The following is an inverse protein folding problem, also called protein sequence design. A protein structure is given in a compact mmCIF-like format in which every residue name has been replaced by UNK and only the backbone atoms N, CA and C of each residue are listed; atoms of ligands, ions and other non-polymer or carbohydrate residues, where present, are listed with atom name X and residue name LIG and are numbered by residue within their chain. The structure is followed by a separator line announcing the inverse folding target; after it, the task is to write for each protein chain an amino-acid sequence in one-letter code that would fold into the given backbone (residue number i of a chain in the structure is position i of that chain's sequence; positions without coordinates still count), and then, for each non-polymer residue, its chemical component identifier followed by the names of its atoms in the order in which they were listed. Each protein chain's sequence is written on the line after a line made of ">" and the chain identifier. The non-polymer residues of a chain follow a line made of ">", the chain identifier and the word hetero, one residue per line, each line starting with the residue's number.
data_IF_163474606227
#
_entry.id   IF_163474606227
#
_cell.length_a   1.000
_cell.length_b   1.000
_cell.length_c   1.000
_cell.angle_alpha   90.00
_cell.angle_beta   90.00
_cell.angle_gamma   90.00
#
_symmetry.space_group_name_H-M   'P 1'
#
loop_
_entity.id
_entity.type
_entity.pdbx_description
1 polymer ?
#
# COMPACT_ATOMS: atom_id res chain seq x y z
N UNK A 1 -4.34 25.45 -24.18
CA UNK A 1 -4.44 26.65 -24.68
C UNK A 1 -5.19 26.80 -26.04
N UNK A 2 -5.48 25.48 -26.43
CA UNK A 2 -5.46 25.01 -27.88
C UNK A 2 -6.98 25.57 -28.88
N UNK A 3 -7.77 25.13 -27.56
CA UNK A 3 -8.94 25.24 -27.48
C UNK A 3 -9.93 26.40 -27.66
N UNK A 4 -9.09 27.70 -26.32
CA UNK A 4 -9.39 28.57 -26.22
C UNK A 4 -9.24 29.68 -27.80
N UNK A 5 -8.49 29.43 -28.26
CA UNK A 5 -7.76 29.76 -29.92
C UNK A 5 -9.10 29.67 -30.97
N UNK A 6 -8.99 28.03 -30.73
CA UNK A 6 -10.42 28.01 -31.86
C UNK A 6 -11.54 28.44 -31.91
N UNK A 7 -12.03 28.72 -30.64
CA UNK A 7 -12.97 29.46 -30.23
C UNK A 7 -12.97 30.97 -30.48
N UNK A 8 -12.38 31.48 -30.27
CA UNK A 8 -12.40 32.58 -30.86
C UNK A 8 -12.12 33.07 -32.41
N UNK A 9 -11.36 32.06 -33.17
CA UNK A 9 -11.27 32.01 -34.53
C UNK A 9 -12.75 31.75 -35.02
N UNK A 10 -13.56 30.84 -34.28
CA UNK A 10 -14.62 30.01 -34.63
C UNK A 10 -15.81 31.42 -34.43
N UNK A 11 -15.96 32.25 -33.38
CA UNK A 11 -16.71 33.37 -33.29
C UNK A 11 -16.24 34.25 -34.40
N UNK A 12 -14.87 34.57 -34.99
CA UNK A 12 -14.40 35.43 -35.53
C UNK A 12 -14.99 35.06 -37.28
N UNK A 13 -15.41 34.05 -37.30
CA UNK A 13 -15.82 33.17 -38.92
C UNK A 13 -17.19 33.50 -38.70
N UNK A 14 -17.86 33.81 -37.88
CA UNK A 14 -19.77 33.91 -38.28
C UNK A 14 -20.20 32.09 -38.30
N UNK A 15 -21.32 32.14 -39.17
CA UNK A 15 -22.16 31.54 -39.42
C UNK A 15 -20.59 29.97 -40.21
N UNK A 16 -19.68 30.40 -40.82
CA UNK A 16 -19.10 29.20 -41.05
C UNK A 16 -18.07 28.41 -40.11
N UNK A 17 -18.03 29.12 -38.78
CA UNK A 17 -17.32 28.73 -37.88
C UNK A 17 -18.18 28.01 -36.43
N UNK A 18 -19.77 28.28 -36.95
CA UNK A 18 -20.33 27.40 -36.02
C UNK A 18 -19.72 25.62 -35.42
N UNK A 19 -19.57 25.03 -36.86
CA UNK A 19 -18.84 23.60 -36.89
C UNK A 19 -17.67 23.87 -35.86
N UNK A 20 -17.02 24.80 -36.03
CA UNK A 20 -15.45 24.69 -35.50
C UNK A 20 -15.90 24.73 -33.57
N UNK A 21 -16.62 25.56 -33.44
CA UNK A 21 -16.99 25.93 -32.13
C UNK A 21 -17.49 25.06 -31.24
N UNK A 22 -18.47 23.85 -31.99
CA UNK A 22 -18.85 23.27 -31.20
C UNK A 22 -18.06 21.49 -30.92
N UNK A 23 -16.87 21.67 -32.24
CA UNK A 23 -15.91 20.88 -31.50
C UNK A 23 -14.94 21.57 -30.82
N UNK A 24 -14.78 22.62 -30.92
CA UNK A 24 -14.04 23.54 -29.68
C UNK A 24 -14.43 23.17 -28.06
N UNK A 25 -15.97 22.89 -28.01
CA UNK A 25 -16.54 22.62 -27.04
C UNK A 25 -15.99 21.79 -26.39
N UNK A 26 -16.52 19.97 -26.91
CA UNK A 26 -16.03 19.01 -27.00
C UNK A 26 -14.76 18.87 -26.86
N UNK A 27 -13.84 19.28 -27.82
CA UNK A 27 -12.33 18.87 -27.02
C UNK A 27 -12.19 19.68 -25.44
N UNK A 28 -12.84 20.89 -24.93
CA UNK A 28 -12.70 21.26 -23.64
C UNK A 28 -12.91 20.21 -22.39
N UNK A 29 -14.19 19.59 -22.72
CA UNK A 29 -15.10 19.03 -21.94
C UNK A 29 -14.14 17.52 -22.01
N UNK A 30 -13.71 17.15 -22.74
CA UNK A 30 -12.90 15.32 -22.78
C UNK A 30 -11.45 16.32 -22.21
N UNK A 31 -10.83 16.95 -22.68
CA UNK A 31 -9.89 17.90 -21.93
C UNK A 31 -10.20 17.58 -20.12
N UNK A 32 -11.08 18.61 -19.95
CA UNK A 32 -11.38 18.84 -18.49
C UNK A 32 -11.70 17.22 -17.80
N UNK A 33 -12.51 16.34 -18.49
CA UNK A 33 -12.77 14.48 -18.49
C UNK A 33 -11.39 13.95 -17.90
N UNK A 34 -10.76 14.46 -19.21
CA UNK A 34 -8.92 13.60 -18.87
C UNK A 34 -8.46 14.19 -17.93
N UNK A 35 -8.40 15.65 -17.49
CA UNK A 35 -7.67 16.20 -16.05
C UNK A 35 -8.31 15.49 -15.05
N UNK A 36 -9.34 14.91 -14.68
CA UNK A 36 -10.24 14.59 -13.81
C UNK A 36 -9.73 12.87 -13.69
N UNK A 37 -9.74 12.04 -14.48
CA UNK A 37 -9.34 10.88 -14.55
C UNK A 37 -7.42 10.77 -14.21
N UNK A 38 -6.92 11.71 -14.22
CA UNK A 38 -5.72 11.82 -14.26
C UNK A 38 -5.67 12.45 -12.97
N UNK A 39 -6.36 12.93 -12.08
CA UNK A 39 -6.14 13.48 -11.02
C UNK A 39 -6.40 12.28 -9.74
N UNK A 40 -7.65 10.89 -10.25
CA UNK A 40 -8.41 10.09 -9.99
C UNK A 40 -7.05 9.10 -9.21
N UNK A 41 -6.24 9.16 -10.67
CA UNK A 41 -5.10 7.43 -11.01
C UNK A 41 -3.75 8.20 -9.99
N UNK A 42 -3.84 9.76 -9.86
CA UNK A 42 -2.61 10.23 -9.15
C UNK A 42 -3.57 9.66 -7.41
N UNK A 43 -4.15 9.91 -7.17
CA UNK A 43 -5.08 9.88 -5.71
C UNK A 43 -4.73 8.02 -5.29
N UNK A 44 -5.61 7.11 -6.98
CA UNK A 44 -5.40 5.82 -6.46
C UNK A 44 -3.61 5.35 -5.99
N UNK A 45 -2.58 5.80 -6.95
CA UNK A 45 -1.30 5.45 -6.94
C UNK A 45 -0.78 6.04 -5.18
N UNK A 46 -1.47 7.03 -5.31
CA UNK A 46 -1.05 7.73 -3.48
C UNK A 46 -1.57 6.28 -2.72
N UNK A 47 -2.30 6.18 -2.56
CA UNK A 47 -3.29 5.17 -1.64
C UNK A 47 -2.25 4.26 -1.68
N UNK A 48 -2.13 3.44 -3.36
CA UNK A 48 -0.97 2.16 -2.98
C UNK A 48 0.17 2.30 -2.44
N UNK A 49 0.80 3.50 -2.51
CA UNK A 49 2.12 3.96 -2.27
C UNK A 49 1.71 3.85 -0.49
N UNK A 50 1.13 4.43 0.05
CA UNK A 50 0.64 4.00 1.30
C UNK A 50 0.70 2.88 1.97
N UNK A 51 -0.08 2.24 1.32
CA UNK A 51 -0.81 0.50 1.44
C UNK A 51 1.37 -0.41 1.35
N UNK A 52 1.97 0.11 0.46
CA UNK A 52 2.92 -0.63 0.51
C UNK A 52 4.10 -0.10 1.42
N UNK A 53 3.76 1.29 2.05
CA UNK A 53 4.47 1.87 3.18
C UNK A 53 4.13 0.91 4.29
N UNK A 54 2.83 1.07 4.46
CA UNK A 54 2.56 -0.01 5.86
C UNK A 54 3.04 -1.46 5.75
N UNK A 55 3.05 -2.19 4.94
CA UNK A 55 3.42 -3.59 4.28
C UNK A 55 4.96 -3.55 4.59
N UNK A 56 5.61 -2.53 4.36
CA UNK A 56 7.24 -2.63 4.37
C UNK A 56 7.03 -2.80 6.01
N UNK A 57 7.02 -1.70 6.94
CA UNK A 57 6.64 -1.52 8.20
C UNK A 57 5.76 -2.59 8.98
N UNK A 58 4.92 -3.52 8.90
CA UNK A 58 4.27 -4.52 9.12
C UNK A 58 5.59 -5.78 8.79
N UNK A 59 6.32 -5.90 7.94
CA UNK A 59 7.23 -7.23 7.85
C UNK A 59 8.46 -6.45 8.50
N UNK A 60 9.06 -5.42 8.86
CA UNK A 60 9.68 -5.18 9.87
C UNK A 60 9.47 -5.64 11.48
N UNK A 61 8.37 -5.75 11.63
CA UNK A 61 7.90 -5.94 12.67
C UNK A 61 7.68 -7.93 12.69
N UNK A 62 7.13 -8.48 11.67
CA UNK A 62 7.21 -9.72 11.34
C UNK A 62 8.40 -9.93 11.92
N UNK A 63 10.10 -9.70 11.45
CA UNK A 63 11.16 -10.11 11.84
C UNK A 63 11.34 -9.70 12.80
N UNK A 64 11.46 -8.64 13.81
CA UNK A 64 11.58 -8.82 15.09
C UNK A 64 10.72 -9.61 15.42
N UNK A 65 9.43 -9.44 15.39
CA UNK A 65 8.95 -10.85 16.28
C UNK A 65 9.68 -12.34 16.11
N UNK A 66 9.76 -13.00 15.03
CA UNK A 66 10.56 -13.87 14.77
C UNK A 66 11.62 -14.22 15.79
N UNK A 67 12.59 -12.82 15.35
CA UNK A 67 13.59 -13.30 16.48
C UNK A 67 13.35 -13.49 17.94
N UNK A 68 12.41 -12.45 18.75
CA UNK A 68 12.27 -12.65 19.77
C UNK A 68 11.50 -13.86 20.47
N UNK A 69 10.81 -14.60 19.11
CA UNK A 69 10.05 -16.25 19.14
C UNK A 69 10.98 -16.81 18.97
N UNK A 70 12.25 -16.96 18.57
CA UNK A 70 13.39 -17.89 18.42
C UNK A 70 14.16 -17.60 19.86
N UNK A 71 14.39 -17.02 20.75
CA UNK A 71 14.44 -16.75 21.87
C UNK A 71 13.89 -17.44 22.89
N UNK A 72 12.53 -17.16 22.73
CA UNK A 72 11.35 -17.79 23.40
C UNK A 72 11.38 -19.04 23.35
N UNK A 73 11.65 -19.99 22.41
CA UNK A 73 11.73 -20.94 22.02
C UNK A 73 12.80 -21.85 22.88
N UNK A 74 14.23 -21.12 22.38
CA UNK A 74 15.58 -21.87 23.02
C UNK A 74 15.52 -21.71 25.06
N UNK A 75 14.61 -20.73 25.37
CA UNK A 75 14.49 -20.14 26.79
C UNK A 75 13.21 -21.63 27.32
N UNK A 76 12.39 -22.25 26.13
CA UNK A 76 11.58 -22.85 26.98
C UNK A 76 12.53 -24.57 26.81
N UNK A 77 13.30 -24.69 25.53
CA UNK A 77 13.91 -26.07 25.83
C UNK A 77 14.69 -26.17 27.00
N UNK A 78 15.62 -24.48 27.74
CA UNK A 78 16.29 -24.56 28.53
C UNK A 78 15.61 -25.40 29.93
N UNK A 79 14.27 -25.03 30.03
CA UNK A 79 13.40 -25.18 31.18
C UNK A 79 12.95 -26.49 31.21
N UNK A 80 12.40 -26.76 29.89
CA UNK A 80 12.34 -28.83 29.53
C UNK A 80 13.84 -29.73 29.88
N UNK A 81 15.09 -29.22 29.77
CA UNK A 81 16.02 -29.72 30.33
C UNK A 81 16.11 -29.36 32.18
N UNK A 82 15.69 -28.35 32.44
CA UNK A 82 15.70 -28.30 33.82
C UNK A 82 14.38 -29.07 34.65
N UNK A 83 13.39 -29.54 33.86
CA UNK A 83 12.25 -29.90 34.70
C UNK A 83 13.06 -31.50 34.64
N UNK A 84 14.08 -31.95 33.55
CA UNK A 84 13.44 -33.58 33.27
C UNK A 84 15.10 -34.12 34.62
N UNK A 85 16.12 -33.34 34.53
CA UNK A 85 16.93 -33.14 35.47
C UNK A 85 16.63 -33.17 36.66
N UNK A 86 15.29 -32.40 36.89
CA UNK A 86 14.80 -32.45 38.37
C UNK A 86 13.80 -33.52 38.10
N UNK A 87 13.26 -34.07 37.63
CA UNK A 87 12.69 -35.53 37.26
C UNK A 87 13.29 -36.61 37.56
N UNK A 88 14.73 -36.79 37.06
CA UNK A 88 15.69 -38.06 37.03
C UNK A 88 16.65 -38.01 38.82
N UNK A 89 16.08 -36.28 39.59
CA UNK A 89 16.99 -36.67 40.58
C UNK A 89 15.76 -37.40 41.53
N UNK A 90 14.66 -36.62 41.48
CA UNK A 90 13.63 -36.97 42.21
C UNK A 90 13.08 -38.63 42.19
N UNK A 91 13.50 -39.53 41.03
CA UNK A 91 12.95 -40.84 40.49
C UNK A 91 14.32 -41.63 41.35
N UNK A 92 15.81 -40.85 41.45
CA UNK A 92 16.91 -41.72 42.06
C UNK A 92 16.97 -41.34 43.39
N UNK A 93 15.84 -40.30 44.19
CA UNK A 93 15.95 -40.34 45.53
C UNK A 93 14.81 -41.18 45.70
N UNK A 94 13.58 -41.45 45.11
CA UNK A 94 12.81 -42.66 45.18
C UNK A 94 13.64 -44.03 45.47
N UNK A 95 14.24 -43.87 44.75
CA UNK A 95 15.02 -45.71 44.56
C UNK A 95 16.34 -45.99 45.63
N UNK A 96 16.08 -44.97 46.75
CA UNK A 96 17.22 -44.98 47.88
C UNK A 96 16.26 -44.85 48.99
N UNK A 97 15.18 -44.43 49.44
CA UNK A 97 14.01 -44.93 49.69
C UNK A 97 13.55 -46.47 50.22
#
# INVERSE_FOLDING_TARGET
>A
MLGLNAAIEAARAGEAGRGFEVVAKEIRKLSNETLGSTKEINSTMKGIRTAMENIDKSLDKIASIGEVQAKSVEQTIMFIKEIQGLAERLNQFAQKL
#
